data_IF_678385797212
#
_entry.id   IF_678385797212
#
_cell.length_a   1.000
_cell.length_b   1.000
_cell.length_c   1.000
_cell.angle_alpha   90.00
_cell.angle_beta   90.00
_cell.angle_gamma   90.00
#
_symmetry.space_group_name_H-M   'P 1'
#
loop_
_entity.id
_entity.type
_entity.pdbx_description
1 polymer ?
#
# COMPACT_ATOMS: atom_id res chain seq x y z
N UNK A 1 6.57 3.19 -10.97
CA UNK A 1 6.00 2.24 -9.74
C UNK A 1 4.62 2.22 -11.03
N UNK A 2 4.36 3.32 -10.81
CA UNK A 2 2.57 4.04 -10.73
C UNK A 2 2.47 3.49 -12.58
N UNK A 3 3.18 3.72 -13.28
CA UNK A 3 2.75 2.88 -15.07
C UNK A 3 2.67 1.06 -14.84
N UNK A 4 3.26 0.35 -13.92
CA UNK A 4 3.18 -0.88 -13.73
C UNK A 4 1.63 -0.80 -12.99
N UNK A 5 1.19 -0.26 -11.88
CA UNK A 5 -0.20 -0.43 -11.34
C UNK A 5 -1.06 -0.29 -12.70
N UNK A 6 -0.83 0.60 -13.03
CA UNK A 6 -1.98 1.47 -13.94
C UNK A 6 -2.15 0.01 -15.65
N UNK A 7 -1.02 -0.44 -15.88
CA UNK A 7 -1.15 -1.49 -17.06
C UNK A 7 -1.61 -2.88 -16.72
N UNK A 8 -1.50 -3.09 -15.02
CA UNK A 8 -2.07 -4.35 -14.39
C UNK A 8 -3.78 -3.91 -14.42
N UNK A 9 -3.65 -2.72 -13.88
CA UNK A 9 -5.35 -2.48 -13.99
C UNK A 9 -5.55 -2.34 -15.35
N UNK A 10 -5.13 -1.72 -16.17
CA UNK A 10 -6.10 -1.82 -17.48
C UNK A 10 -6.29 -3.53 -18.34
N UNK A 11 -5.51 -4.84 -17.55
CA UNK A 11 -5.74 -5.79 -18.32
C UNK A 11 -6.59 -6.40 -16.89
N UNK A 12 -6.63 -6.09 -16.20
CA UNK A 12 -7.45 -7.23 -14.68
C UNK A 12 -8.73 -6.41 -14.73
N UNK A 13 -9.05 -5.09 -15.36
CA UNK A 13 -10.39 -4.36 -14.65
C UNK A 13 -10.52 -4.12 -13.53
N UNK A 14 -11.81 -3.76 -13.37
CA UNK A 14 -12.03 -3.27 -11.70
C UNK A 14 -11.56 -4.62 -10.52
N UNK A 15 -10.49 -3.79 -9.63
CA UNK A 15 -9.88 -5.05 -8.77
C UNK A 15 -9.86 -4.37 -7.36
N UNK A 16 -9.93 -4.89 -6.52
CA UNK A 16 -9.52 -4.77 -5.02
C UNK A 16 -8.01 -4.48 -4.83
N UNK A 17 -7.71 -3.65 -4.22
CA UNK A 17 -5.73 -3.40 -4.33
C UNK A 17 -5.59 -2.80 -2.97
N UNK A 18 -4.02 -3.56 -2.46
CA UNK A 18 -3.14 -3.49 -1.71
C UNK A 18 -2.04 -2.84 -2.09
N UNK A 19 -1.57 -2.18 -1.25
CA UNK A 19 -0.19 -1.58 -1.94
C UNK A 19 1.05 -1.83 -0.24
N UNK A 20 2.10 -2.07 -0.67
CA UNK A 20 3.06 -1.45 0.55
C UNK A 20 4.24 -1.04 -0.23
N UNK A 21 4.03 -0.02 0.39
CA UNK A 21 5.61 0.67 -0.23
C UNK A 21 6.23 1.67 1.20
N UNK A 22 7.75 1.90 0.67
CA UNK A 22 8.48 2.84 2.05
C UNK A 22 8.09 4.12 1.81
N UNK A 23 7.90 5.04 0.72
CA UNK A 23 7.93 5.93 0.26
C UNK A 23 6.95 6.12 -0.87
N UNK A 24 6.02 7.55 -0.61
CA UNK A 24 4.77 7.81 -2.05
C UNK A 24 5.50 9.54 -2.48
N UNK A 25 4.87 9.73 -3.48
CA UNK A 25 5.06 11.12 -4.17
C UNK A 25 3.81 11.48 -4.13
N UNK A 26 3.53 13.03 -4.23
CA UNK A 26 2.20 13.17 -3.97
C UNK A 26 1.17 13.03 -5.36
N UNK A 27 2.21 13.28 -6.25
CA UNK A 27 1.15 13.30 -7.92
C UNK A 27 0.84 11.37 -8.24
N UNK A 28 1.66 10.43 -7.77
CA UNK A 28 1.25 9.38 -7.95
C UNK A 28 0.24 8.54 -7.23
N UNK A 29 -0.05 9.43 -5.46
CA UNK A 29 -1.23 9.09 -5.21
C UNK A 29 -2.35 10.02 -5.70
N UNK A 30 -1.89 10.87 -5.72
CA UNK A 30 -3.53 11.44 -7.17
C UNK A 30 -3.95 10.54 -7.88
N UNK A 31 -2.78 9.77 -8.72
CA UNK A 31 -3.23 9.41 -9.88
C UNK A 31 -3.99 8.08 -9.44
N UNK A 32 -3.55 7.39 -8.53
CA UNK A 32 -3.83 6.54 -8.10
C UNK A 32 -5.67 6.46 -7.36
N UNK A 33 -5.58 7.95 -6.63
CA UNK A 33 -7.04 8.28 -6.17
C UNK A 33 -7.81 8.43 -7.57
N UNK A 34 -7.36 8.96 -8.70
CA UNK A 34 -7.74 8.83 -9.62
C UNK A 34 -8.54 7.75 -10.02
N UNK A 35 -8.05 6.61 -10.10
CA UNK A 35 -8.22 5.13 -10.23
C UNK A 35 -9.50 4.56 -9.61
N UNK A 36 -9.36 5.04 -8.20
CA UNK A 36 -10.05 4.95 -7.32
C UNK A 36 -11.84 5.58 -7.52
N UNK A 37 -11.38 6.83 -7.59
CA UNK A 37 -12.70 7.79 -7.72
C UNK A 37 -13.49 6.90 -9.27
N UNK A 38 -12.73 6.84 -9.99
CA UNK A 38 -13.57 5.62 -12.01
C UNK A 38 -13.70 4.45 -11.17
N UNK A 39 -13.74 3.96 -9.94
CA UNK A 39 -14.31 2.69 -9.81
C UNK A 39 -13.05 1.42 -10.34
N UNK A 40 -12.36 2.01 -10.74
CA UNK A 40 -11.20 0.56 -11.49
C UNK A 40 -10.03 0.36 -10.35
N UNK A 41 -10.01 1.21 -9.23
CA UNK A 41 -9.44 0.69 -7.35
C UNK A 41 -10.73 0.59 -7.02
N UNK A 42 -11.59 -0.73 -6.39
CA UNK A 42 -12.47 -0.86 -5.89
C UNK A 42 -12.64 -0.48 -4.10
N UNK A 43 -11.22 -0.93 -4.29
CA UNK A 43 -10.85 -0.60 -2.34
C UNK A 43 -9.62 -0.70 -2.49
N UNK A 44 -9.19 -0.13 -1.49
CA UNK A 44 -7.66 0.77 -1.52
C UNK A 44 -6.69 0.40 -0.15
N UNK A 45 -5.93 -0.63 0.53
CA UNK A 45 -5.17 -0.22 1.35
C UNK A 45 -4.17 -0.25 1.38
N UNK A 46 -2.82 0.13 1.88
CA UNK A 46 -1.92 0.98 1.94
C UNK A 46 -0.95 0.95 3.38
N UNK A 47 0.33 0.37 3.24
CA UNK A 47 1.08 -0.05 4.18
C UNK A 47 1.96 0.51 4.17
N UNK A 48 2.63 1.96 4.58
CA UNK A 48 3.77 2.90 4.65
C UNK A 48 4.81 2.98 5.69
N UNK A 49 6.02 2.98 5.79
CA UNK A 49 7.15 3.30 6.67
C UNK A 49 6.97 4.43 7.82
N UNK A 50 6.64 4.35 9.08
CA UNK A 50 7.07 5.07 9.72
C UNK A 50 7.59 6.71 9.46
N UNK A 51 8.79 6.80 8.75
CA UNK A 51 9.49 7.07 8.40
C UNK A 51 9.44 8.08 7.25
N UNK A 52 8.23 7.52 6.17
CA UNK A 52 7.27 8.54 5.25
C UNK A 52 6.67 9.42 5.76
N UNK A 53 5.48 8.80 6.71
CA UNK A 53 4.79 9.89 7.24
C UNK A 53 5.67 10.80 8.23
N UNK A 54 6.66 10.95 8.86
CA UNK A 54 7.35 11.64 8.98
C UNK A 54 7.45 13.01 8.66
N UNK A 55 8.89 12.36 7.73
CA UNK A 55 9.25 13.45 6.59
C UNK A 55 8.33 13.59 5.86
N UNK A 56 7.55 13.55 5.30
CA UNK A 56 6.15 14.05 4.50
C UNK A 56 4.56 14.05 4.98
N UNK A 57 4.41 14.50 5.97
CA UNK A 57 3.03 14.64 6.52
C UNK A 57 1.95 15.07 5.74
N UNK A 58 2.35 15.53 4.80
CA UNK A 58 1.53 16.28 3.74
C UNK A 58 1.07 14.86 2.73
N UNK A 59 1.85 14.18 2.53
CA UNK A 59 1.55 13.13 1.66
C UNK A 59 1.03 11.74 2.37
N UNK A 60 1.31 11.35 2.85
CA UNK A 60 0.42 10.71 4.37
C UNK A 60 -1.04 10.98 4.57
N UNK A 61 -0.95 12.73 4.84
CA UNK A 61 -2.69 12.87 4.99
C UNK A 61 -2.92 12.72 3.49
N UNK A 62 -2.51 13.26 2.58
CA UNK A 62 -3.35 13.06 1.17
C UNK A 62 -3.92 11.79 1.18
N UNK A 63 -3.02 10.59 1.20
CA UNK A 63 -3.56 9.14 0.68
C UNK A 63 -4.71 8.95 2.16
N UNK A 64 -4.74 9.35 3.24
CA UNK A 64 -5.81 9.31 3.91
C UNK A 64 -7.24 10.31 3.61
N UNK A 65 -6.60 11.00 3.03
CA UNK A 65 -8.44 11.95 2.53
C UNK A 65 -8.37 11.29 1.28
N UNK A 66 -7.73 10.77 0.28
CA UNK A 66 -8.05 10.04 -0.85
C UNK A 66 -8.36 8.95 -0.85
N UNK A 67 -8.29 8.07 0.17
CA UNK A 67 -8.75 6.81 0.67
C UNK A 67 -9.42 6.35 1.63
N UNK A 68 -9.70 7.26 2.42
CA UNK A 68 -9.92 7.18 3.43
C UNK A 68 -9.65 6.70 4.57
N UNK A 69 -9.52 6.77 5.81
CA UNK A 69 -8.87 6.44 7.31
C UNK A 69 -8.31 5.22 7.18
N UNK A 70 -9.24 4.99 7.49
CA UNK A 70 -9.12 3.11 7.45
C UNK A 70 -8.41 2.44 6.05
N UNK A 71 -7.78 2.89 5.58
CA UNK A 71 -7.09 2.72 4.27
C UNK A 71 -5.62 2.60 4.58
N UNK A 72 -5.16 3.29 5.73
CA UNK A 72 -3.95 3.18 5.76
C UNK A 72 -3.61 2.77 6.73
N UNK A 73 -2.05 2.02 7.07
CA UNK A 73 -1.51 1.50 8.53
C UNK A 73 -0.19 1.84 7.92
N UNK A 74 0.53 2.33 9.50
CA UNK A 74 1.90 2.69 9.62
C UNK A 74 2.75 2.15 10.21
N UNK A 75 3.87 1.42 9.47
CA UNK A 75 4.35 0.37 10.13
C UNK A 75 6.09 0.80 10.27
N UNK A 76 6.57 -0.24 10.65
CA UNK A 76 8.62 -0.34 10.60
C UNK A 76 8.25 -1.29 8.90
N UNK A 77 8.26 -0.55 7.46
CA UNK A 77 7.78 -1.15 6.54
C UNK A 77 8.77 -0.62 5.49
N UNK A 78 9.70 -1.99 5.24
CA UNK A 78 10.62 -1.67 3.66
C UNK A 78 10.09 -2.14 2.40
N UNK A 79 9.40 -3.19 2.68
CA UNK A 79 8.83 -4.25 1.69
C UNK A 79 7.90 -3.30 0.48
N UNK A 80 8.29 -3.89 -1.09
CA UNK A 80 7.07 -3.07 -1.59
C UNK A 80 6.71 -4.28 -2.59
N UNK A 81 4.97 -4.14 -2.52
CA UNK A 81 4.26 -4.84 -3.12
C UNK A 81 3.36 -4.66 -3.45
N UNK A 82 2.35 -4.71 -4.63
CA UNK A 82 0.76 -4.51 -4.92
C UNK A 82 0.17 -5.96 -5.01
N UNK A 83 -0.38 -6.24 -4.49
CA UNK A 83 -1.95 -7.18 -4.71
C UNK A 83 -3.21 -6.74 -5.39
N UNK A 84 -3.33 -7.02 -6.50
CA UNK A 84 -4.73 -6.99 -7.13
C UNK A 84 -5.73 -8.57 -6.99
N UNK A 85 -6.72 -7.85 -6.96
CA UNK A 85 -8.30 -9.36 -6.62
C UNK A 85 -9.27 -8.58 -7.38
N UNK A 86 -9.52 -10.04 -8.01
CA UNK A 86 -11.33 -9.41 -8.43
C UNK A 86 -11.66 -11.00 -8.86
N UNK A 87 -12.74 -10.91 -9.52
CA UNK A 87 -13.53 -13.04 -9.89
C UNK A 87 -12.42 -13.41 -10.87
N UNK A 88 -11.45 -12.68 -11.77
CA UNK A 88 -10.55 -13.62 -12.28
C UNK A 88 -9.09 -13.72 -12.25
N UNK A 89 -8.71 -12.76 -11.18
CA UNK A 89 -7.37 -12.29 -11.28
C UNK A 89 -7.13 -12.63 -9.69
N UNK A 90 -6.13 -13.13 -9.11
CA UNK A 90 -4.99 -12.67 -7.57
C UNK A 90 -3.85 -12.79 -8.21
N UNK A 91 -3.25 -11.29 -8.30
CA UNK A 91 -2.03 -11.01 -8.79
C UNK A 91 -1.25 -10.40 -7.61
N UNK A 92 -0.06 -10.93 -7.28
CA UNK A 92 1.06 -10.05 -7.10
C UNK A 92 1.99 -9.38 -7.59
N UNK A 93 2.49 -8.10 -7.87
CA UNK A 93 3.38 -7.32 -7.87
C UNK A 93 4.24 -7.30 -6.55
N UNK A 94 5.97 -7.86 -6.77
CA UNK A 94 6.67 -7.57 -6.36
C UNK A 94 7.94 -6.51 -6.77
N UNK A 95 8.89 -5.49 -6.24
CA UNK A 95 9.60 -4.62 -6.78
C UNK A 95 10.47 -4.08 -5.86
N UNK A 96 11.61 -3.72 -6.62
CA UNK A 96 12.22 -2.77 -5.68
C UNK A 96 11.55 -0.84 -5.70
N UNK A 97 10.67 -0.81 -6.33
CA UNK A 97 10.02 0.61 -7.06
C UNK A 97 9.63 0.91 -5.49
N UNK A 98 9.88 1.85 -5.12
CA UNK A 98 8.64 2.89 -4.23
C UNK A 98 7.21 3.41 -5.31
N UNK A 99 6.30 4.17 -4.26
CA UNK A 99 5.56 4.97 -5.12
C UNK A 99 6.24 6.46 -5.45
N UNK A 100 7.05 6.28 -6.23
CA UNK A 100 7.56 7.61 -6.95
C UNK A 100 8.01 7.55 -7.94
N UNK A 101 8.27 8.61 -8.99
CA UNK A 101 9.42 8.94 -10.15
C UNK A 101 10.59 8.77 -9.08
N UNK A 102 11.02 7.68 -9.77
CA UNK A 102 12.95 6.87 -9.38
C UNK A 102 13.60 6.70 -10.46
N UNK A 103 14.22 7.33 -11.24
CA UNK A 103 15.35 7.12 -12.31
C UNK A 103 16.19 6.25 -12.56
N UNK A 104 16.08 5.57 -11.09
CA UNK A 104 17.38 3.94 -11.00
C UNK A 104 16.63 2.75 -11.81
N UNK A 105 17.81 1.81 -11.94
CA UNK A 105 17.25 0.31 -12.58
C UNK A 105 16.60 0.24 -11.18
N UNK A 106 15.33 -0.72 -11.23
CA UNK A 106 14.61 -1.32 -10.62
C UNK A 106 14.53 -2.70 -10.82
N UNK A 107 14.14 -3.71 -10.11
CA UNK A 107 13.25 -5.16 -10.29
C UNK A 107 11.72 -4.73 -10.04
N UNK A 108 11.18 -5.96 -10.82
CA UNK A 108 10.02 -6.60 -10.53
C UNK A 108 9.42 -7.97 -10.96
N UNK A 109 8.56 -8.34 -10.53
CA UNK A 109 8.18 -9.60 -10.72
C UNK A 109 6.53 -10.04 -10.73
N UNK A 110 6.24 -9.80 -11.19
CA UNK A 110 4.49 -10.37 -11.64
C UNK A 110 4.10 -11.82 -11.38
N UNK A 111 3.18 -12.21 -10.67
CA UNK A 111 2.62 -13.72 -10.88
C UNK A 111 1.51 -13.36 -10.19
N UNK A 112 0.44 -14.43 -11.00
CA UNK A 112 -1.02 -14.91 -10.63
C UNK A 112 -0.76 -16.09 -9.45
N UNK A 113 -0.37 -15.87 -8.47
CA UNK A 113 -0.02 -16.62 -7.58
C UNK A 113 -0.53 -16.71 -6.06
N UNK A 114 -1.78 -17.09 -5.87
CA UNK A 114 -3.08 -17.00 -4.85
C UNK A 114 -2.04 -17.34 -3.68
N UNK A 115 -1.33 -18.72 -3.30
CA UNK A 115 -0.61 -18.65 -2.30
C UNK A 115 0.12 -17.73 -1.88
N UNK A 116 0.97 -16.80 -2.30
CA UNK A 116 1.57 -15.53 -2.12
C UNK A 116 1.18 -14.75 -2.00
N UNK A 117 -0.54 -14.31 -2.91
CA UNK A 117 -1.26 -13.16 -2.23
C UNK A 117 -1.57 -13.60 -1.14
N UNK A 118 -2.61 -15.00 -0.64
CA UNK A 118 -3.19 -15.10 0.90
C UNK A 118 -2.14 -14.83 1.91
N UNK A 119 -0.91 -15.34 1.66
CA UNK A 119 0.35 -15.25 2.91
C UNK A 119 0.41 -13.24 3.28
N UNK A 120 1.06 -12.78 2.26
CA UNK A 120 0.78 -11.25 2.12
C UNK A 120 -0.39 -10.48 2.43
N UNK A 121 -1.36 -10.92 2.25
CA UNK A 121 -2.72 -10.22 2.46
C UNK A 121 -2.79 -10.46 4.09
N UNK A 122 -2.57 -12.13 4.63
CA UNK A 122 -2.82 -12.23 6.09
C UNK A 122 -1.82 -11.48 6.70
N UNK A 123 -0.55 -11.05 6.21
CA UNK A 123 0.32 -10.00 7.01
C UNK A 123 -0.63 -8.54 7.32
N UNK A 124 -1.19 -8.12 6.44
CA UNK A 124 -1.77 -6.75 6.35
C UNK A 124 -2.95 -7.22 7.45
N UNK A 125 -3.62 -8.14 6.93
CA UNK A 125 -5.17 -8.36 8.09
C UNK A 125 -4.25 -8.30 9.44
N UNK A 126 -3.35 -8.92 10.56
CA UNK A 126 -2.75 -8.90 11.21
C UNK A 126 -2.24 -7.70 11.80
N UNK A 127 -1.63 -6.66 10.86
CA UNK A 127 -1.07 -5.43 10.73
C UNK A 127 -2.37 -4.60 11.36
N UNK A 128 -3.76 -4.76 10.49
CA UNK A 128 -5.35 -4.09 10.59
C UNK A 128 -5.77 -3.96 11.88
N UNK A 129 -5.66 -5.56 12.30
CA UNK A 129 -6.21 -5.71 13.35
C UNK A 129 -5.53 -5.21 14.97
N UNK A 130 -4.41 -5.33 14.55
CA UNK A 130 -3.17 -4.68 15.64
C UNK A 130 -3.70 -3.24 16.00
N UNK A 131 -3.15 -2.18 14.65
CA UNK A 131 -3.12 -1.14 14.71
C UNK A 131 -4.44 -0.41 15.00
N UNK A 132 -5.35 -0.11 15.77
CA UNK A 132 -6.30 0.25 15.92
C UNK A 132 -6.57 1.55 15.15
N UNK A 133 -7.72 2.41 14.70
CA UNK A 133 -7.57 3.37 14.27
C UNK A 133 -7.45 4.73 15.69
N UNK A 134 -7.31 4.24 16.30
CA UNK A 134 -6.80 5.12 17.32
C UNK A 134 -5.51 5.83 17.83
N UNK A 135 -4.30 4.83 17.07
CA UNK A 135 -3.14 4.96 16.34
C UNK A 135 -2.41 5.58 15.67
N UNK A 136 -3.84 6.28 14.38
CA UNK A 136 -3.29 7.04 13.31
C UNK A 136 -2.57 8.13 13.02
N UNK A 137 -2.70 9.00 14.90
CA UNK A 137 -2.01 10.15 14.97
C UNK A 137 -0.52 9.64 15.81
N UNK A 138 -0.75 8.53 16.39
CA UNK A 138 0.08 7.87 17.46
C UNK A 138 1.68 8.29 17.18
N UNK A 139 2.61 8.71 18.11
CA UNK A 139 3.93 8.96 17.74
C UNK A 139 5.18 7.67 17.24
N UNK A 140 5.51 7.60 16.06
CA UNK A 140 6.03 6.44 15.69
C UNK A 140 7.36 5.28 16.85
N UNK A 141 7.44 6.16 17.62
CA UNK A 141 7.45 5.35 19.02
C UNK A 141 6.95 4.62 20.00
N UNK A 142 5.39 5.13 19.81
CA UNK A 142 4.41 4.05 20.09
C UNK A 142 3.65 3.58 19.32
N UNK A 143 4.09 3.20 18.46
CA UNK A 143 3.64 2.11 17.10
C UNK A 143 4.72 1.15 17.54
N UNK A 144 5.75 1.69 17.12
CA UNK A 144 6.91 0.77 17.25
C UNK A 144 6.95 -0.08 19.00
N UNK A 145 6.62 0.76 19.91
CA UNK A 145 6.41 0.23 21.34
C UNK A 145 5.04 -0.55 21.09
N UNK A 146 4.24 -0.53 20.94
CA UNK A 146 2.81 -1.35 20.62
C UNK A 146 3.57 -2.70 19.76
N UNK A 147 4.03 -2.84 18.84
CA UNK A 147 4.72 -3.95 18.09
C UNK A 147 6.05 -4.89 19.26
N UNK A 148 6.54 -4.15 20.03
CA UNK A 148 7.08 -4.93 20.79
C UNK A 148 6.42 -5.39 21.89
N UNK A 149 5.56 -4.63 22.56
CA UNK A 149 4.95 -5.76 23.55
C UNK A 149 4.09 -6.66 23.23
N UNK A 150 4.03 -7.49 22.08
CA UNK A 150 3.31 -8.34 21.46
C UNK A 150 4.11 -9.65 21.20
N UNK A 151 5.24 -9.41 21.23
CA UNK A 151 6.33 -10.45 21.59
C UNK A 151 6.60 -11.53 22.80
#
# INVERSE_FOLDING_TARGET
MLDLLTAITELTGPCAFTLSTWTAAHHEIEALAALHRSGIITQARFLIDFSFARRDPAAAQHIRTAFGLEAVRVAQNHSKFALFANQDWTLVLRTSMNLNMNPRFEDFTIANDPDLFAFLDRILDEIWAKQKRSMIDAKPYEIIKHFQDEL
#
